data_IF_371295262651
#
_entry.id   IF_371295262651
#
_cell.length_a   1.000
_cell.length_b   1.000
_cell.length_c   1.000
_cell.angle_alpha   90.00
_cell.angle_beta   90.00
_cell.angle_gamma   90.00
#
_symmetry.space_group_name_H-M   'P 1'
#
loop_
_entity.id
_entity.type
_entity.pdbx_description
1 polymer ?
#
# COMPACT_ATOMS: atom_id res chain seq x y z
N UNK A 1 1.39 -8.53 5.35
CA UNK A 1 2.03 -8.09 4.01
C UNK A 1 2.46 -9.39 3.63
N UNK A 2 3.26 -10.18 4.45
CA UNK A 2 4.50 -11.08 4.24
C UNK A 2 3.42 -12.73 4.47
N UNK A 3 2.69 -12.63 5.22
CA UNK A 3 2.29 -14.24 5.30
C UNK A 3 0.79 -13.98 4.76
N UNK A 4 -0.10 -13.03 3.65
CA UNK A 4 -0.58 -12.83 2.72
C UNK A 4 -0.69 -13.19 1.54
N UNK A 5 0.74 -12.76 1.19
CA UNK A 5 1.65 -13.34 -0.08
C UNK A 5 1.49 -15.12 -0.15
N UNK A 6 2.13 -15.38 0.83
CA UNK A 6 2.17 -17.31 1.70
C UNK A 6 0.67 -17.42 0.82
N UNK A 7 -0.48 -17.37 0.81
CA UNK A 7 -1.85 -17.77 0.27
C UNK A 7 -2.17 -17.54 -1.12
N UNK A 8 -1.10 -17.01 -1.82
CA UNK A 8 -1.80 -16.82 -3.02
C UNK A 8 -1.25 -17.98 -3.50
N UNK A 9 -1.89 -18.37 -4.87
CA UNK A 9 -2.01 -19.49 -5.82
C UNK A 9 -0.61 -19.65 -6.40
N UNK A 10 0.09 -20.71 -6.25
CA UNK A 10 1.21 -20.80 -6.63
C UNK A 10 1.37 -21.49 -8.27
N UNK A 11 1.28 -20.28 -8.78
CA UNK A 11 0.73 -20.20 -10.25
C UNK A 11 1.70 -18.39 -10.80
N UNK A 12 1.83 -18.68 -12.43
CA UNK A 12 2.13 -17.57 -12.82
C UNK A 12 1.90 -16.17 -12.47
N UNK A 13 0.24 -16.18 -12.51
CA UNK A 13 -0.63 -15.28 -12.08
C UNK A 13 0.01 -15.07 -10.59
N UNK A 14 -0.25 -15.51 -9.82
CA UNK A 14 -0.15 -15.79 -8.18
C UNK A 14 1.58 -14.81 -7.94
N UNK A 15 2.14 -15.61 -8.33
CA UNK A 15 3.77 -14.92 -8.36
C UNK A 15 3.91 -13.41 -8.50
N UNK A 16 3.13 -13.26 -9.74
CA UNK A 16 3.42 -11.93 -10.20
C UNK A 16 2.69 -10.84 -9.01
N UNK A 17 1.38 -11.28 -8.89
CA UNK A 17 0.71 -10.13 -7.92
C UNK A 17 1.18 -10.13 -6.87
N UNK A 18 1.92 -11.64 -6.21
CA UNK A 18 2.71 -11.29 -5.07
C UNK A 18 3.87 -10.80 -4.79
N UNK A 19 4.26 -10.47 -6.08
CA UNK A 19 5.75 -9.52 -5.89
C UNK A 19 5.42 -8.23 -6.21
N UNK A 20 4.02 -8.20 -6.94
CA UNK A 20 3.64 -6.27 -6.90
C UNK A 20 2.96 -5.98 -5.60
N UNK A 21 2.30 -6.68 -4.77
CA UNK A 21 1.72 -6.86 -3.28
C UNK A 21 3.01 -6.32 -2.18
N UNK A 22 3.76 -7.63 -2.34
CA UNK A 22 4.84 -7.64 -1.10
C UNK A 22 5.88 -6.02 -1.15
N UNK A 23 6.10 -5.54 -2.62
CA UNK A 23 6.89 -4.63 -2.66
C UNK A 23 6.47 -3.46 -2.42
N UNK A 24 5.04 -3.07 -3.17
CA UNK A 24 3.95 -2.00 -3.15
C UNK A 24 3.85 -1.72 -1.17
N UNK A 25 3.13 -3.13 -0.83
CA UNK A 25 2.86 -2.83 0.66
C UNK A 25 3.92 -2.65 1.88
N UNK A 26 5.34 -3.24 1.36
CA UNK A 26 6.37 -3.37 2.06
C UNK A 26 6.80 -1.38 2.12
N UNK A 27 6.81 -0.97 0.99
CA UNK A 27 7.27 -0.15 0.52
C UNK A 27 6.66 1.34 1.59
N UNK A 28 5.14 1.49 1.40
CA UNK A 28 4.45 1.95 2.35
C UNK A 28 5.28 2.39 3.95
N UNK A 29 5.55 1.84 4.45
CA UNK A 29 6.33 1.96 5.71
C UNK A 29 7.92 2.01 5.54
N UNK A 30 8.34 1.90 4.87
CA UNK A 30 9.83 2.00 4.67
C UNK A 30 9.45 3.90 4.31
N UNK A 31 8.79 4.01 3.00
CA UNK A 31 8.82 5.61 2.86
C UNK A 31 8.28 6.15 4.27
N UNK A 32 7.35 6.02 4.99
CA UNK A 32 7.27 6.64 5.58
C UNK A 32 7.90 6.94 6.93
N UNK A 33 8.53 6.29 7.35
CA UNK A 33 10.16 6.23 8.08
C UNK A 33 10.70 6.62 7.68
N UNK A 34 11.21 6.72 6.29
CA UNK A 34 11.76 7.86 5.52
C UNK A 34 11.54 9.33 5.49
N UNK A 35 10.20 9.50 5.23
CA UNK A 35 9.48 10.75 5.47
C UNK A 35 9.67 11.38 6.76
N UNK A 36 9.49 10.29 8.10
CA UNK A 36 9.85 11.06 9.59
C UNK A 36 11.42 11.74 9.67
N UNK A 37 12.12 11.40 8.76
CA UNK A 37 13.39 12.10 9.03
C UNK A 37 13.72 12.69 7.35
N UNK A 38 12.93 13.28 6.99
CA UNK A 38 12.63 14.06 6.16
C UNK A 38 13.86 15.50 6.70
N UNK A 39 14.31 16.09 5.30
CA UNK A 39 15.30 17.05 5.80
C UNK A 39 14.99 18.33 5.53
N UNK A 40 13.27 18.65 4.95
CA UNK A 40 12.74 19.98 4.70
C UNK A 40 11.68 19.66 4.74
N UNK A 41 10.69 20.48 4.88
CA UNK A 41 9.03 20.15 4.18
C UNK A 41 9.10 20.03 3.06
N UNK A 42 10.22 20.08 1.87
CA UNK A 42 9.36 19.75 0.81
C UNK A 42 10.26 18.75 0.52
N UNK A 43 11.19 17.87 1.51
CA UNK A 43 11.58 16.34 1.13
C UNK A 43 10.49 15.48 2.04
N UNK A 44 9.58 16.08 3.08
CA UNK A 44 8.50 15.27 3.63
C UNK A 44 7.77 15.63 2.83
N UNK A 45 7.14 16.31 2.09
CA UNK A 45 5.77 16.30 1.23
C UNK A 45 6.26 15.45 0.24
N UNK A 46 7.46 15.23 -0.61
CA UNK A 46 7.55 14.52 -1.20
C UNK A 46 7.86 12.97 -0.91
N UNK A 47 8.43 12.57 0.01
CA UNK A 47 8.15 11.61 0.31
C UNK A 47 7.11 11.02 0.92
N UNK A 48 5.82 11.64 1.90
CA UNK A 48 4.72 11.57 1.81
C UNK A 48 3.93 11.28 0.61
N UNK A 49 3.94 11.86 -0.49
CA UNK A 49 3.65 11.57 -1.55
C UNK A 49 3.76 10.05 -2.14
N UNK A 50 4.73 9.66 -2.28
CA UNK A 50 5.64 8.43 -2.17
C UNK A 50 4.71 7.48 -1.45
N UNK A 51 4.78 7.64 -0.21
CA UNK A 51 3.79 6.99 0.90
C UNK A 51 2.08 6.71 0.17
N UNK A 52 1.39 7.88 -0.09
CA UNK A 52 -0.06 7.89 -0.84
C UNK A 52 0.07 6.95 -1.73
N UNK A 53 1.29 6.93 -2.85
CA UNK A 53 1.42 6.46 -4.03
C UNK A 53 1.25 4.95 -4.00
N UNK A 54 2.20 4.29 -2.69
CA UNK A 54 2.08 2.72 -2.68
C UNK A 54 1.08 2.16 -1.45
N UNK A 55 0.66 3.05 -1.22
CA UNK A 55 -0.72 2.80 -0.10
C UNK A 55 -2.28 2.51 -1.64
N UNK A 56 -2.09 3.07 -2.16
CA UNK A 56 -3.18 3.43 -3.46
C UNK A 56 -2.74 2.09 -4.05
N UNK A 57 -1.73 1.81 -4.68
CA UNK A 57 -0.90 0.80 -5.24
C UNK A 57 -1.22 -0.33 -4.84
N UNK A 58 -1.17 -0.56 -3.52
CA UNK A 58 -1.53 -1.58 -2.36
C UNK A 58 -2.60 -1.98 -2.11
N UNK A 59 -3.56 -0.87 -1.93
CA UNK A 59 -5.27 -0.76 -2.30
C UNK A 59 -6.14 -2.03 -3.86
N UNK A 60 -5.31 -1.34 -4.74
CA UNK A 60 -5.75 -1.83 -6.31
C UNK A 60 -5.32 -3.18 -6.40
N UNK A 61 -4.01 -3.49 -5.78
CA UNK A 61 -4.03 -5.14 -6.20
C UNK A 61 -4.58 -6.26 -5.34
N UNK A 62 -4.97 -5.47 -3.95
CA UNK A 62 -6.01 -6.19 -3.12
C UNK A 62 -7.51 -6.10 -3.90
N UNK A 63 -7.82 -5.20 -3.95
CA UNK A 63 -8.87 -5.07 -5.30
C UNK A 63 -9.19 -6.26 -6.11
N UNK A 64 -8.42 -6.29 -7.10
CA UNK A 64 -8.00 -7.04 -8.05
C UNK A 64 -7.93 -8.44 -7.70
N UNK A 65 -6.94 -8.75 -6.53
CA UNK A 65 -7.35 -10.39 -5.98
C UNK A 65 -8.65 -10.66 -5.68
N UNK A 66 -9.44 -9.58 -5.14
CA UNK A 66 -10.96 -10.18 -4.70
C UNK A 66 -11.58 -10.14 -5.70
N UNK A 67 -11.89 -9.11 -6.64
CA UNK A 67 -12.86 -9.27 -7.90
C UNK A 67 -12.03 -10.27 -8.98
N UNK A 68 -11.27 -10.54 -8.91
CA UNK A 68 -10.48 -11.86 -9.77
C UNK A 68 -11.11 -13.38 -9.52
N UNK A 69 -11.42 -13.10 -7.81
CA UNK A 69 -11.64 -14.25 -6.84
C UNK A 69 -10.64 -15.19 -6.69
N UNK A 70 -9.24 -14.58 -6.97
CA UNK A 70 -8.12 -15.17 -6.73
C UNK A 70 -8.16 -16.04 -5.45
N UNK A 71 -8.35 -14.81 -4.37
CA UNK A 71 -8.93 -15.06 -3.14
C UNK A 71 -9.90 -14.25 -2.47
N UNK A 72 -10.45 -14.68 -1.99
CA UNK A 72 -12.19 -13.86 -0.98
C UNK A 72 -12.70 -14.31 -0.01
N UNK A 73 -11.54 -14.56 0.85
CA UNK A 73 -11.40 -14.50 1.93
C UNK A 73 -11.77 -13.22 3.02
N UNK A 74 -12.43 -12.95 4.01
CA UNK A 74 -12.77 -12.37 4.97
C UNK A 74 -11.19 -11.39 5.70
N UNK A 75 -10.31 -12.33 5.42
CA UNK A 75 -8.52 -11.41 5.59
C UNK A 75 -8.45 -10.81 3.84
N UNK A 76 -8.86 -11.01 2.80
CA UNK A 76 -8.92 -10.34 2.13
C UNK A 76 -9.44 -8.78 2.01
N UNK A 77 -10.78 -9.06 2.70
CA UNK A 77 -11.67 -7.66 3.03
C UNK A 77 -11.43 -7.05 3.76
N UNK A 78 -10.91 -7.14 4.84
CA UNK A 78 -9.77 -6.41 5.87
C UNK A 78 -8.98 -5.90 5.39
N UNK A 79 -8.17 -6.27 4.67
CA UNK A 79 -6.85 -5.87 4.14
C UNK A 79 -6.81 -4.85 3.27
N UNK A 80 -8.22 -5.00 2.52
CA UNK A 80 -8.40 -3.88 1.61
C UNK A 80 -8.76 -2.91 1.82
N UNK A 81 -9.53 -3.17 3.05
CA UNK A 81 -10.52 -2.06 4.43
C UNK A 81 -8.87 -0.88 5.07
N UNK A 82 -8.14 -2.21 5.66
CA UNK A 82 -7.01 -1.34 6.12
C UNK A 82 -5.94 -0.34 5.21
N UNK A 83 -5.58 -0.97 3.80
CA UNK A 83 -5.14 -0.14 3.11
C UNK A 83 -5.72 0.84 2.09
N UNK A 84 -7.31 1.03 2.30
CA UNK A 84 -8.14 2.00 2.20
C UNK A 84 -8.07 3.17 3.39
N UNK A 85 -8.56 2.72 4.23
CA UNK A 85 -7.69 3.68 5.38
C UNK A 85 -6.36 4.43 5.56
N UNK A 86 -5.42 3.72 4.91
CA UNK A 86 -4.33 3.51 5.25
C UNK A 86 -3.77 4.99 3.59
N UNK A 87 -4.57 4.89 2.61
CA UNK A 87 -4.59 5.83 1.40
C UNK A 87 -5.63 6.85 1.93
N UNK A 88 -6.40 6.92 2.66
CA UNK A 88 -7.11 7.56 3.12
C UNK A 88 -6.17 8.94 4.23
N UNK A 89 -5.93 8.42 5.10
CA UNK A 89 -4.25 9.01 5.98
C UNK A 89 -3.78 9.79 5.15
N UNK A 90 -2.62 9.39 4.46
CA UNK A 90 -1.53 9.78 3.63
C UNK A 90 -1.72 10.68 2.74
N UNK A 91 -3.45 10.52 2.10
CA UNK A 91 -3.98 11.64 1.58
C UNK A 91 -4.35 12.62 2.04
N UNK A 92 -4.99 12.59 3.49
CA UNK A 92 -5.48 13.95 4.23
C UNK A 92 -3.88 14.63 4.78
N UNK A 93 -2.13 13.99 4.70
CA UNK A 93 -1.17 14.05 5.62
C UNK A 93 -0.89 14.84 4.01
N UNK A 94 -0.83 14.36 3.16
CA UNK A 94 -0.60 15.15 1.61
C UNK A 94 -1.10 16.40 1.70
N UNK A 95 -2.09 16.51 1.60
CA UNK A 95 -3.14 17.73 1.80
C UNK A 95 -2.75 18.85 2.89
N UNK A 96 -2.63 18.67 4.19
CA UNK A 96 -2.27 19.24 4.96
C UNK A 96 -0.71 19.95 4.91
N UNK A 97 -0.04 18.91 4.92
CA UNK A 97 1.46 19.15 4.24
C UNK A 97 1.75 20.46 2.92
N UNK A 98 0.79 20.21 1.91
CA UNK A 98 0.86 21.32 1.11
C UNK A 98 0.27 22.59 1.61
N UNK A 99 -0.43 23.19 2.34
CA UNK A 99 -0.92 24.17 2.96
C UNK A 99 -0.15 24.76 4.30
N UNK A 100 1.10 24.28 5.00
CA UNK A 100 1.92 24.61 5.65
C UNK A 100 3.22 25.04 5.79
#
# INVERSE_FOLDING_TARGET
MINFVSLLPNNNVGNIISRQILKSGTSIGANYRAACRAKSKDDFRYKIKIVEEEADETLYWLQLIFESKILTDVLVEKLIKEADELTAIFTSISKTSRNS
#
